data_IF_347726578593
#
_entry.id   IF_347726578593
#
_cell.length_a   1.000
_cell.length_b   1.000
_cell.length_c   1.000
_cell.angle_alpha   90.00
_cell.angle_beta   90.00
_cell.angle_gamma   90.00
#
_symmetry.space_group_name_H-M   'P 1'
#
loop_
_entity.id
_entity.type
_entity.pdbx_description
1 polymer ?
#
# COMPACT_ATOMS: atom_id res chain seq x y z
N UNK A 1 -13.89 -8.90 2.19
CA UNK A 1 -14.19 -8.82 1.24
C UNK A 1 -15.41 -7.61 0.63
N UNK A 2 -15.67 -6.91 1.87
CA UNK A 2 -16.60 -6.05 1.87
C UNK A 2 -16.15 -4.64 1.26
N UNK A 3 -14.96 -4.22 1.61
CA UNK A 3 -13.91 -3.33 0.62
C UNK A 3 -13.64 -3.21 -0.74
N UNK A 4 -13.57 -4.56 -1.52
CA UNK A 4 -13.55 -4.83 -2.77
C UNK A 4 -14.62 -4.32 -3.42
N UNK A 5 -15.60 -4.73 -2.99
CA UNK A 5 -17.10 -4.86 -4.00
C UNK A 5 -17.36 -3.49 -3.66
N UNK A 6 -17.19 -2.56 -2.16
CA UNK A 6 -17.90 -1.67 -2.51
C UNK A 6 -16.91 -0.48 -3.00
N UNK A 7 -15.78 -0.34 -3.35
CA UNK A 7 -14.75 0.16 -3.95
C UNK A 7 -15.03 0.11 -5.56
N UNK A 8 -15.42 -0.95 -5.78
CA UNK A 8 -15.66 -1.63 -7.27
C UNK A 8 -16.90 -0.88 -7.62
N UNK A 9 -17.76 -1.30 -6.90
CA UNK A 9 -19.31 -0.63 -7.08
C UNK A 9 -19.12 1.39 -7.23
N UNK A 10 -18.27 1.62 -6.16
CA UNK A 10 -18.19 2.92 -6.59
C UNK A 10 -17.27 3.30 -7.58
N UNK A 11 -16.03 3.31 -8.15
CA UNK A 11 -15.59 2.93 -9.09
C UNK A 11 -16.46 2.91 -10.24
N UNK A 12 -17.39 2.05 -10.54
CA UNK A 12 -18.27 1.75 -12.13
C UNK A 12 -19.43 2.81 -12.04
N UNK A 13 -19.72 3.31 -10.52
CA UNK A 13 -20.66 3.98 -10.61
C UNK A 13 -20.22 5.78 -10.76
N UNK A 14 -19.29 5.88 -10.56
CA UNK A 14 -18.68 7.11 -10.57
C UNK A 14 -18.20 7.10 -12.13
N UNK A 15 -17.89 6.33 -12.98
CA UNK A 15 -17.77 6.29 -14.39
C UNK A 15 -19.01 6.10 -15.27
N UNK A 16 -20.09 5.34 -15.05
CA UNK A 16 -21.41 6.31 -15.18
C UNK A 16 -21.93 7.08 -15.18
N UNK A 17 -21.76 7.94 -13.87
CA UNK A 17 -22.61 9.28 -13.87
C UNK A 17 -21.39 10.31 -14.06
N UNK A 18 -19.86 10.44 -14.46
CA UNK A 18 -19.54 11.09 -14.63
C UNK A 18 -18.67 11.40 -15.75
N UNK A 19 -18.56 10.15 -16.75
CA UNK A 19 -17.80 9.64 -17.36
C UNK A 19 -16.39 9.62 -17.75
N UNK A 20 -15.68 10.34 -15.82
CA UNK A 20 -14.56 10.42 -16.01
C UNK A 20 -13.48 9.35 -14.82
N UNK A 21 -13.78 8.36 -14.95
CA UNK A 21 -13.48 7.36 -14.45
C UNK A 21 -12.37 6.68 -15.54
N UNK A 22 -11.09 6.33 -15.72
CA UNK A 22 -10.32 5.81 -16.39
C UNK A 22 -10.85 4.16 -16.32
N UNK A 23 -11.48 3.89 -17.22
CA UNK A 23 -11.59 2.23 -16.69
C UNK A 23 -10.41 1.60 -16.48
N UNK A 24 -9.63 1.27 -17.53
CA UNK A 24 -8.14 0.87 -17.38
C UNK A 24 -7.68 1.05 -16.05
N UNK A 25 -7.93 2.09 -15.54
CA UNK A 25 -7.28 2.17 -14.19
C UNK A 25 -7.66 2.34 -13.12
N UNK A 26 -8.97 2.30 -12.94
CA UNK A 26 -10.00 1.84 -11.91
C UNK A 26 -10.03 -0.27 -12.23
N UNK A 27 -9.90 -0.76 -13.30
CA UNK A 27 -10.31 -2.27 -13.42
C UNK A 27 -8.59 -2.43 -12.98
N UNK A 28 -7.39 -1.71 -13.19
CA UNK A 28 -6.19 -1.95 -12.22
C UNK A 28 -6.28 -1.80 -11.09
N UNK A 29 -6.80 -0.95 -10.10
CA UNK A 29 -6.72 -0.98 -9.18
C UNK A 29 -7.58 -2.15 -8.29
N UNK A 30 -8.65 -2.27 -9.32
CA UNK A 30 -9.35 -3.83 -8.53
C UNK A 30 -8.52 -4.59 -8.62
N UNK A 31 -7.93 -5.39 -9.55
CA UNK A 31 -7.44 -6.62 -9.88
C UNK A 31 -5.67 -6.27 -8.73
N UNK A 32 -5.06 -5.07 -8.54
CA UNK A 32 -3.97 -5.03 -7.66
C UNK A 32 -5.00 -5.52 -6.34
N UNK A 33 -5.44 -4.84 -6.08
CA UNK A 33 -6.27 -5.05 -4.51
C UNK A 33 -6.52 -6.32 -4.37
N UNK A 34 -7.26 -7.38 -5.41
CA UNK A 34 -7.79 -8.58 -4.90
C UNK A 34 -6.18 -10.09 -4.99
N UNK A 35 -5.21 -9.28 -5.74
CA UNK A 35 -3.73 -9.99 -5.81
C UNK A 35 -3.24 -9.74 -4.02
N UNK A 36 -3.60 -8.43 -3.94
CA UNK A 36 -2.53 -7.81 -2.90
C UNK A 36 -2.84 -8.69 -1.49
N UNK A 37 -4.16 -8.41 -1.36
CA UNK A 37 -4.52 -9.05 -0.29
C UNK A 37 -4.66 -10.16 -0.27
N UNK A 38 -5.15 -11.23 -1.37
CA UNK A 38 -4.92 -12.55 -1.07
C UNK A 38 -3.31 -12.89 -0.47
N UNK A 39 -2.54 -12.66 -1.49
CA UNK A 39 -0.97 -12.83 -1.35
C UNK A 39 -0.18 -12.06 0.17
N UNK A 40 -1.27 -11.02 0.68
CA UNK A 40 -0.86 -10.52 1.84
C UNK A 40 -1.61 -11.62 2.85
N UNK A 41 -2.77 -12.08 3.29
CA UNK A 41 -2.96 -12.95 3.86
C UNK A 41 -2.71 -13.62 4.01
N UNK A 42 -1.44 -14.73 3.23
CA UNK A 42 -0.97 -15.92 3.22
C UNK A 42 0.23 -15.38 4.03
N UNK A 43 1.39 -14.54 3.27
CA UNK A 43 2.45 -13.75 3.84
C UNK A 43 1.94 -13.66 5.02
N UNK A 44 1.12 -12.82 6.28
CA UNK A 44 0.81 -12.87 7.34
C UNK A 44 1.17 -14.27 8.26
N UNK A 45 0.57 -15.31 8.02
CA UNK A 45 0.87 -16.82 8.47
C UNK A 45 2.08 -17.13 9.03
N UNK A 46 3.65 -16.38 7.81
CA UNK A 46 4.27 -16.95 7.77
C UNK A 46 5.60 -15.99 8.51
N UNK A 47 5.04 -14.52 9.13
CA UNK A 47 5.27 -13.59 9.37
C UNK A 47 5.10 -13.45 10.79
N UNK A 48 5.88 -12.64 11.78
CA UNK A 48 5.91 -12.19 13.52
C UNK A 48 4.57 -11.06 13.17
N UNK A 49 4.09 -10.63 14.51
CA UNK A 49 3.27 -10.04 14.11
C UNK A 49 4.04 -8.45 14.38
N UNK A 50 5.15 -8.27 15.10
CA UNK A 50 6.03 -7.30 15.36
C UNK A 50 6.34 -6.48 13.76
N UNK A 51 6.85 -7.70 12.71
CA UNK A 51 7.12 -6.61 11.69
C UNK A 51 5.74 -6.15 10.50
N UNK A 52 4.49 -6.96 10.84
CA UNK A 52 3.62 -6.27 9.96
C UNK A 52 2.80 -5.38 10.88
N UNK A 53 3.39 -4.91 12.32
CA UNK A 53 2.89 -3.82 13.02
C UNK A 53 4.12 -2.50 12.56
N UNK A 54 5.38 -2.80 12.08
CA UNK A 54 6.24 -1.89 11.81
C UNK A 54 5.84 -1.64 10.70
N UNK A 55 6.00 -2.28 9.57
CA UNK A 55 5.46 -2.52 7.86
C UNK A 55 4.13 -1.21 7.92
N UNK A 56 3.43 -1.53 8.80
CA UNK A 56 1.59 -0.76 8.83
C UNK A 56 2.36 0.52 9.25
N UNK A 57 2.98 0.98 10.24
CA UNK A 57 3.59 2.31 10.79
C UNK A 57 4.17 2.97 9.67
N UNK A 58 5.39 2.12 8.69
CA UNK A 58 6.20 2.88 8.40
C UNK A 58 5.62 3.28 7.04
N UNK A 59 5.37 2.15 6.33
CA UNK A 59 3.82 2.84 4.86
C UNK A 59 2.57 4.07 4.83
N UNK A 60 2.50 3.48 6.48
CA UNK A 60 1.63 5.51 6.98
C UNK A 60 2.34 6.53 6.86
N UNK A 61 3.40 6.39 7.59
CA UNK A 61 3.94 6.96 7.48
C UNK A 61 4.52 7.89 6.50
N UNK A 62 5.17 7.08 5.34
CA UNK A 62 5.90 7.45 4.24
C UNK A 62 5.03 8.34 3.32
N UNK A 63 3.36 8.02 3.68
CA UNK A 63 2.17 8.21 3.12
C UNK A 63 1.96 9.59 3.49
N UNK A 64 2.07 9.62 4.48
CA UNK A 64 1.67 11.29 4.99
C UNK A 64 3.14 11.88 5.01
N UNK A 65 4.01 11.68 4.84
CA UNK A 65 5.66 12.35 4.62
C UNK A 65 5.64 12.88 3.24
N UNK A 66 5.32 11.89 2.18
CA UNK A 66 5.14 12.23 0.96
C UNK A 66 3.28 13.74 0.59
N UNK A 67 2.91 13.26 1.37
CA UNK A 67 1.42 14.22 1.29
C UNK A 67 2.26 15.38 1.84
N UNK A 68 2.50 15.82 3.15
CA UNK A 68 3.00 17.03 3.62
C UNK A 68 4.27 17.44 2.89
N UNK A 69 5.17 16.76 1.94
CA UNK A 69 5.83 17.55 0.94
C UNK A 69 5.34 18.06 0.00
N UNK A 70 4.10 17.26 -0.76
CA UNK A 70 3.24 17.98 -1.50
C UNK A 70 2.45 19.55 -1.17
N UNK A 71 2.26 19.64 0.00
CA UNK A 71 1.85 20.53 0.54
C UNK A 71 2.00 22.19 0.35
N UNK A 72 3.21 22.08 0.45
CA UNK A 72 3.87 23.71 0.14
C UNK A 72 3.43 23.90 -1.57
N UNK A 73 3.48 23.07 -2.24
CA UNK A 73 3.57 23.59 -3.55
C UNK A 73 2.07 23.75 -3.68
N UNK A 74 1.26 22.85 -3.45
CA UNK A 74 -0.41 23.08 -3.68
C UNK A 74 -0.75 24.98 -2.74
N UNK A 75 0.11 25.54 -1.86
CA UNK A 75 -0.24 26.34 -1.29
C UNK A 75 0.60 27.77 -2.19
N UNK A 76 1.65 27.19 -2.83
CA UNK A 76 2.25 28.31 -3.52
C UNK A 76 1.42 28.33 -4.89
N UNK A 77 0.49 27.13 -5.55
CA UNK A 77 -0.25 27.61 -6.55
C UNK A 77 -1.17 28.41 -6.44
N UNK A 78 -2.35 27.79 -4.84
CA UNK A 78 -3.11 28.85 -4.52
C UNK A 78 -2.51 30.56 -3.80
N UNK A 79 -1.76 30.81 -4.16
CA UNK A 79 -1.01 31.84 -4.23
C UNK A 79 -1.12 32.58 -2.32
N UNK A 80 -1.25 31.27 -1.64
CA UNK A 80 -1.20 31.45 -0.01
C UNK A 80 0.44 31.97 0.21
N UNK A 81 1.27 31.36 -0.42
CA UNK A 81 2.44 31.13 0.23
C UNK A 81 2.90 31.98 -0.63
N UNK A 82 4.06 32.62 -1.09
CA UNK A 82 5.05 33.40 -1.77
C UNK A 82 6.50 32.42 -1.53
N UNK A 83 6.59 31.15 -1.87
CA UNK A 83 7.93 30.53 -1.95
C UNK A 83 8.57 30.38 -3.32
N UNK A 84 9.95 30.63 -3.56
CA UNK A 84 10.38 29.86 -4.97
C UNK A 84 9.94 28.27 -5.38
N UNK A 85 9.30 28.65 -6.26
CA UNK A 85 8.69 27.30 -7.45
C UNK A 85 9.72 26.16 -7.59
N UNK A 86 10.93 26.37 -7.88
CA UNK A 86 12.11 25.58 -7.96
C UNK A 86 12.24 24.56 -6.36
N UNK A 87 12.23 25.30 -5.22
CA UNK A 87 12.45 24.68 -3.96
C UNK A 87 11.08 23.63 -3.11
N UNK A 88 9.85 24.26 -3.71
CA UNK A 88 8.52 23.49 -3.72
C UNK A 88 8.54 22.31 -4.20
N UNK A 89 9.01 22.42 -5.58
CA UNK A 89 8.98 21.10 -6.65
C UNK A 89 10.35 20.49 -6.54
N UNK A 90 11.03 20.71 -5.64
CA UNK A 90 12.29 19.76 -5.18
C UNK A 90 12.48 19.03 -4.39
N UNK A 91 11.06 19.76 -3.25
CA UNK A 91 10.67 19.07 -2.17
C UNK A 91 9.77 18.31 -2.04
N UNK A 92 8.53 18.77 -3.32
CA UNK A 92 7.50 17.67 -3.70
C UNK A 92 8.69 15.96 -4.53
N UNK A 93 9.66 16.52 -5.56
CA UNK A 93 9.95 15.40 -6.13
C UNK A 93 10.58 14.34 -4.75
N UNK A 94 11.31 14.72 -4.32
CA UNK A 94 11.92 14.16 -3.18
C UNK A 94 10.88 13.27 -2.24
N UNK A 95 9.80 13.80 -1.71
CA UNK A 95 8.79 13.66 -1.15
C UNK A 95 8.20 12.26 -2.00
N UNK A 96 7.77 12.21 -3.44
CA UNK A 96 7.90 11.31 -3.94
C UNK A 96 8.75 9.62 -3.96
N UNK A 97 10.31 10.48 -4.78
CA UNK A 97 10.74 9.36 -4.81
C UNK A 97 10.97 8.55 -3.62
N UNK A 98 10.99 9.10 -2.25
CA UNK A 98 11.43 8.19 -1.12
C UNK A 98 9.95 7.36 -0.91
N UNK A 99 8.74 8.04 -0.67
CA UNK A 99 7.78 7.01 -1.17
C UNK A 99 7.77 5.76 -2.25
N UNK A 100 7.60 6.26 -2.99
CA UNK A 100 8.30 4.98 -3.77
C UNK A 100 9.41 4.07 -3.76
N UNK A 101 10.09 4.42 -3.27
CA UNK A 101 11.09 3.44 -2.75
C UNK A 101 10.90 2.66 -1.89
N UNK A 102 10.01 3.08 -0.61
CA UNK A 102 9.92 2.55 0.50
C UNK A 102 8.79 1.43 0.24
N UNK A 103 7.79 1.95 -0.71
CA UNK A 103 6.43 0.79 -1.25
C UNK A 103 7.01 -0.19 -2.07
N UNK A 104 7.77 0.28 -3.24
CA UNK A 104 8.58 -0.69 -3.74
C UNK A 104 9.41 -2.05 -2.99
N UNK A 105 10.29 -1.32 -2.58
CA UNK A 105 10.86 -2.49 -1.28
C UNK A 105 10.39 -3.05 -0.19
N UNK A 106 8.96 -2.91 -0.39
CA UNK A 106 7.85 -3.55 0.64
C UNK A 106 7.40 -4.34 0.07
N UNK A 107 7.17 -3.78 -1.50
CA UNK A 107 6.41 -5.41 -2.54
C UNK A 107 7.08 -6.72 -2.65
N UNK A 108 8.69 -5.96 -3.20
CA UNK A 108 9.81 -7.01 -3.26
C UNK A 108 9.87 -7.98 -2.04
N UNK A 109 9.40 -7.54 -0.84
CA UNK A 109 10.12 -7.94 0.36
C UNK A 109 8.24 -8.92 0.37
N UNK A 110 7.54 -8.49 0.40
CA UNK A 110 6.31 -9.39 0.31
C UNK A 110 6.31 -10.94 -0.50
N UNK A 111 7.17 -10.33 -2.03
CA UNK A 111 6.61 -11.51 -2.36
C UNK A 111 7.69 -11.83 -2.59
N UNK A 112 8.90 -11.69 -2.12
CA UNK A 112 10.25 -12.49 -1.77
C UNK A 112 9.76 -13.90 -0.43
N UNK A 113 8.95 -13.42 0.51
CA UNK A 113 8.71 -13.56 1.60
C UNK A 113 7.60 -14.71 0.96
N UNK A 114 6.70 -14.68 0.57
CA UNK A 114 5.85 -15.35 -0.45
C UNK A 114 6.38 -16.36 -1.08
N UNK A 115 6.92 -16.46 -2.26
CA UNK A 115 7.95 -17.42 -2.42
C UNK A 115 8.94 -18.16 -1.87
N UNK A 116 9.55 -17.72 -0.93
CA UNK A 116 10.24 -18.34 0.02
C UNK A 116 9.48 -19.41 0.78
N UNK A 117 8.35 -18.77 1.10
CA UNK A 117 7.79 -20.06 1.80
C UNK A 117 6.63 -20.67 1.22
N UNK A 118 6.69 -20.80 0.13
CA UNK A 118 5.35 -21.35 -0.65
C UNK A 118 5.44 -22.85 -0.69
N UNK A 119 6.09 -23.67 0.03
CA UNK A 119 6.17 -24.74 0.14
C UNK A 119 5.72 -25.58 1.79
N UNK A 120 5.80 -24.51 3.10
CA UNK A 120 5.11 -24.26 3.91
C UNK A 120 3.85 -23.62 4.07
N UNK A 121 3.34 -23.37 2.98
CA UNK A 121 2.75 -22.52 2.33
C UNK A 121 1.26 -23.57 1.65
N UNK A 122 2.23 -24.23 1.06
CA UNK A 122 1.33 -25.35 0.04
C UNK A 122 0.66 -26.77 0.86
N UNK A 123 1.10 -26.50 2.58
CA UNK A 123 1.21 -27.69 3.30
C UNK A 123 1.70 -28.71 3.35
N UNK A 124 2.61 -29.01 3.03
CA UNK A 124 3.91 -30.23 2.90
C UNK A 124 4.50 -30.40 4.05
N UNK A 125 4.53 -29.78 5.22
CA UNK A 125 4.99 -29.60 6.63
C UNK A 125 3.28 -29.83 7.19
N UNK A 126 2.94 -31.06 7.37
CA UNK A 126 1.96 -30.85 8.65
C UNK A 126 2.52 -30.55 10.28
N UNK A 127 2.33 -30.03 10.65
CA UNK A 127 2.06 -29.59 12.37
C UNK A 127 2.84 -28.57 12.80
N UNK A 128 3.17 -27.55 12.31
CA UNK A 128 3.28 -26.70 13.27
C UNK A 128 2.22 -25.49 13.46
N UNK A 129 1.46 -25.89 15.16
CA UNK A 129 0.37 -25.19 15.47
C UNK A 129 0.75 -23.51 15.36
N UNK A 130 -0.03 -22.93 15.28
CA UNK A 130 -0.31 -21.58 15.22
C UNK A 130 -0.06 -21.11 16.47
N UNK A 131 1.72 -20.18 16.20
CA UNK A 131 2.51 -19.49 17.06
C UNK A 131 1.85 -18.98 17.69
N UNK A 132 0.60 -17.94 17.27
CA UNK A 132 -0.20 -16.92 18.22
C UNK A 132 -0.96 -17.39 19.13
N UNK A 133 -0.78 -18.44 19.69
CA UNK A 133 -1.26 -19.29 20.76
C UNK A 133 0.17 -19.27 22.08
N UNK A 134 0.90 -19.08 21.85
CA UNK A 134 2.04 -19.42 22.68
C UNK A 134 2.30 -18.01 23.87
N UNK A 135 2.16 -17.17 23.24
CA UNK A 135 2.53 -15.69 24.00
C UNK A 135 1.96 -15.08 25.13
N UNK A 136 0.78 -15.68 25.54
CA UNK A 136 -0.23 -15.46 26.68
C UNK A 136 -0.24 -16.20 27.76
N UNK A 137 1.31 -16.85 28.41
CA UNK A 137 1.34 -17.72 29.21
C UNK A 137 2.72 -17.55 30.09
#
# INVERSE_FOLDING_TARGET
LQIIFTAGLGAITQYAIYGYVFYSLAMGMLLGSLLGIQVGALTTKVVKGIHIRGFYAVSILAGFINRAATLPKKLVELEVISWPRPVVKGIETAGNWIFWVIVAAFAVWVIAKFIANVNTLRGEEESIAPVLVKEEA
#
